data_IF_898847041576
#
_entry.id   IF_898847041576
#
_cell.length_a   1.000
_cell.length_b   1.000
_cell.length_c   1.000
_cell.angle_alpha   90.00
_cell.angle_beta   90.00
_cell.angle_gamma   90.00
#
_symmetry.space_group_name_H-M   'P 1'
#
loop_
_entity.id
_entity.type
_entity.pdbx_description
1 polymer ?
#
# COMPACT_ATOMS: atom_id res chain seq x y z
N UNK A 1 -16.96 1.87 21.33
CA UNK A 1 -17.16 1.47 19.79
C UNK A 1 -15.91 0.45 19.52
N UNK A 2 -16.12 -0.34 19.35
CA UNK A 2 -15.16 -1.50 18.41
C UNK A 2 -15.12 -1.15 16.88
N UNK A 3 -13.48 -1.67 16.31
CA UNK A 3 -13.38 -1.75 14.95
C UNK A 3 -12.44 -3.39 14.89
N UNK A 4 -12.75 -3.93 13.40
CA UNK A 4 -12.47 -5.01 12.91
C UNK A 4 -10.81 -4.89 11.89
N UNK A 5 -9.78 -4.92 12.51
CA UNK A 5 -8.78 -5.07 11.01
C UNK A 5 -8.90 -6.34 10.57
N UNK A 6 -9.00 -6.33 9.20
CA UNK A 6 -8.49 -7.25 8.18
C UNK A 6 -7.20 -7.49 7.99
N UNK A 7 -6.38 -8.48 8.11
CA UNK A 7 -4.98 -9.29 7.42
C UNK A 7 -5.41 -9.73 5.92
N UNK A 8 -4.42 -9.31 4.65
CA UNK A 8 -4.63 -9.80 3.57
C UNK A 8 -3.37 -9.82 3.23
N UNK A 9 -3.24 -10.84 2.59
CA UNK A 9 -2.23 -10.87 1.89
C UNK A 9 -1.82 -10.50 0.29
N UNK A 10 -1.43 -9.56 -0.26
CA UNK A 10 -1.34 -8.33 -1.22
C UNK A 10 -0.62 -9.20 -2.25
N UNK A 11 0.44 -10.30 -2.38
CA UNK A 11 1.00 -10.87 -3.31
C UNK A 11 1.17 -11.92 -3.15
N UNK A 12 -0.13 -13.01 -3.14
CA UNK A 12 0.40 -14.78 -2.52
C UNK A 12 1.16 -15.21 -3.66
N UNK A 13 1.00 -14.75 -4.91
CA UNK A 13 1.84 -15.95 -6.29
C UNK A 13 3.76 -15.94 -5.64
N UNK A 14 3.43 -13.89 -5.61
CA UNK A 14 5.06 -13.45 -5.85
C UNK A 14 5.38 -14.20 -3.97
N UNK A 15 4.79 -14.06 -2.90
CA UNK A 15 5.06 -14.84 -1.61
C UNK A 15 5.56 -16.58 -1.71
N UNK A 16 4.52 -17.38 -2.29
CA UNK A 16 4.91 -18.86 -2.50
C UNK A 16 6.31 -18.57 -3.60
N UNK A 17 6.62 -17.66 -3.98
CA UNK A 17 8.12 -18.01 -5.19
C UNK A 17 8.93 -16.92 -4.06
N UNK A 18 8.71 -16.89 -3.13
CA UNK A 18 9.69 -15.77 -2.73
C UNK A 18 10.75 -14.06 -3.32
N UNK A 19 9.64 -14.28 -4.63
CA UNK A 19 9.94 -12.96 -4.96
C UNK A 19 9.52 -11.91 -4.69
N UNK A 20 9.65 -10.52 -5.45
CA UNK A 20 9.28 -9.32 -5.57
C UNK A 20 7.82 -9.23 -6.14
N UNK A 21 7.97 -9.46 -7.38
CA UNK A 21 6.68 -9.87 -7.99
C UNK A 21 7.32 -10.89 -9.26
N UNK A 22 5.97 -11.23 -9.82
CA UNK A 22 6.04 -12.38 -10.84
C UNK A 22 6.62 -11.90 -12.33
N UNK A 23 5.19 -10.70 -12.72
CA UNK A 23 5.37 -9.77 -13.67
C UNK A 23 6.06 -8.75 -13.73
N UNK A 24 5.13 -7.62 -13.30
CA UNK A 24 4.59 -6.43 -12.70
C UNK A 24 5.27 -6.03 -11.07
N UNK A 25 5.81 -5.14 -10.47
CA UNK A 25 5.67 -4.41 -9.32
C UNK A 25 4.09 -4.18 -8.92
N UNK A 26 3.27 -5.05 -7.93
CA UNK A 26 1.85 -5.09 -7.80
C UNK A 26 1.96 -3.42 -7.44
N UNK A 27 3.01 -2.53 -6.26
CA UNK A 27 2.59 -1.11 -5.80
C UNK A 27 2.93 -0.24 -6.94
N UNK A 28 2.59 -0.79 -8.06
CA UNK A 28 2.73 0.08 -9.44
C UNK A 28 1.60 -0.07 -9.63
N UNK A 29 0.87 -1.00 -9.74
CA UNK A 29 -0.21 -1.17 -10.74
C UNK A 29 -1.55 -0.37 -10.18
N UNK A 30 -2.09 0.55 -9.34
CA UNK A 30 -2.97 0.86 -9.15
C UNK A 30 -3.19 2.14 -9.44
N UNK A 31 -3.02 2.67 -10.53
CA UNK A 31 -2.68 3.53 -11.37
C UNK A 31 -4.18 3.44 -11.80
N UNK A 32 -5.38 4.78 -12.08
CA UNK A 32 -6.56 4.41 -12.59
C UNK A 32 -6.69 3.60 -14.33
N UNK A 33 -5.58 4.13 -14.42
CA UNK A 33 -5.53 3.11 -16.47
C UNK A 33 -5.65 1.54 -16.30
N UNK A 34 -4.50 1.77 -14.99
CA UNK A 34 -4.50 -0.09 -14.77
C UNK A 34 -5.51 -0.76 -14.30
N UNK A 35 -6.47 -0.09 -13.23
CA UNK A 35 -7.78 -0.24 -12.85
C UNK A 35 -8.75 -0.70 -13.60
N UNK A 36 -9.10 0.04 -14.62
CA UNK A 36 -9.92 0.42 -15.45
C UNK A 36 -9.59 -0.74 -16.89
N UNK A 37 -8.38 -1.49 -17.12
CA UNK A 37 -8.08 -2.07 -18.29
C UNK A 37 -9.28 -3.34 -18.43
N UNK A 38 -9.43 -3.29 -19.51
CA UNK A 38 -10.10 -4.78 -19.55
C UNK A 38 -8.85 -5.94 -19.50
N UNK A 39 -9.63 -6.95 -19.39
CA UNK A 39 -8.28 -7.90 -19.17
C UNK A 39 -8.27 -8.84 -20.61
N UNK A 40 -7.10 -8.29 -21.47
CA UNK A 40 -6.83 -9.20 -21.89
C UNK A 40 -5.33 -9.38 -22.60
N UNK A 41 -4.56 -10.31 -22.73
CA UNK A 41 -3.36 -11.14 -23.12
C UNK A 41 -1.81 -10.30 -21.68
N UNK A 42 -1.39 -11.78 -21.44
CA UNK A 42 -0.53 -12.44 -19.86
C UNK A 42 0.63 -11.41 -19.69
N UNK A 43 0.52 -10.05 -19.79
CA UNK A 43 0.99 -9.13 -18.66
C UNK A 43 0.76 -9.21 -17.95
N UNK A 44 -0.31 -9.50 -17.24
CA UNK A 44 -1.45 -8.96 -16.58
C UNK A 44 -1.46 -9.26 -14.96
N UNK A 45 -0.48 -10.24 -14.39
CA UNK A 45 -1.04 -10.75 -12.98
C UNK A 45 -0.96 -9.58 -11.49
N UNK A 46 0.08 -9.23 -11.94
CA UNK A 46 -0.12 -7.73 -10.74
C UNK A 46 -1.21 -6.86 -10.86
N UNK A 47 -1.46 -6.58 -12.14
CA UNK A 47 -2.71 -5.81 -12.67
C UNK A 47 -4.13 -6.29 -12.10
N UNK A 48 -4.41 -7.53 -12.52
CA UNK A 48 -5.52 -9.07 -12.01
C UNK A 48 -5.90 -8.44 -10.83
N UNK A 49 -4.61 -8.41 -9.56
CA UNK A 49 -4.05 -8.91 -8.55
C UNK A 49 -4.79 -7.13 -8.07
N UNK A 50 -4.51 -6.11 -8.46
CA UNK A 50 -4.53 -5.07 -8.02
C UNK A 50 -6.21 -4.55 -8.10
N UNK A 51 -6.68 -4.88 -9.58
CA UNK A 51 -8.24 -5.00 -9.95
C UNK A 51 -9.32 -6.03 -8.39
N UNK A 52 -8.91 -6.95 -8.19
CA UNK A 52 -9.44 -7.98 -7.40
C UNK A 52 -9.07 -7.12 -5.45
N UNK A 53 -8.08 -6.56 -5.41
CA UNK A 53 -7.71 -5.80 -4.47
C UNK A 53 -8.74 -4.70 -4.43
N UNK A 54 -8.58 -4.08 -5.50
CA UNK A 54 -9.83 -2.68 -5.77
C UNK A 54 -11.00 -3.09 -5.86
N UNK A 55 -11.61 -3.98 -5.94
CA UNK A 55 -13.22 -4.53 -5.52
C UNK A 55 -13.14 -5.17 -4.43
N UNK A 56 -11.90 -5.82 -3.44
CA UNK A 56 -12.30 -6.33 -1.89
C UNK A 56 -12.10 -4.73 -1.56
N UNK A 57 -11.51 -3.89 -1.86
CA UNK A 57 -11.25 -2.92 -0.80
C UNK A 57 -11.82 -1.51 -1.03
N UNK A 58 -11.87 -1.40 -2.60
CA UNK A 58 -12.49 0.13 -3.32
C UNK A 58 -13.73 -0.09 -3.10
N UNK A 59 -14.06 1.03 -4.59
CA UNK A 59 -12.97 1.13 -5.24
C UNK A 59 -12.33 2.58 -4.71
N UNK A 60 -11.07 2.34 -5.58
CA UNK A 60 -10.22 3.50 -5.07
C UNK A 60 -10.82 5.01 -5.56
N UNK A 61 -10.13 5.96 -4.66
CA UNK A 61 -11.11 7.37 -4.58
C UNK A 61 -12.88 7.03 -4.54
N UNK A 62 -13.29 6.40 -4.22
CA UNK A 62 -14.67 5.96 -4.16
C UNK A 62 -15.16 6.61 -2.75
N UNK A 63 -16.09 6.40 -1.81
CA UNK A 63 -16.72 6.27 -0.42
C UNK A 63 -17.12 5.02 0.10
N UNK A 64 -16.82 3.98 -1.02
CA UNK A 64 -17.09 2.66 -0.61
C UNK A 64 -15.38 2.34 -0.40
N UNK A 65 -14.78 2.90 -0.78
CA UNK A 65 -13.22 1.96 -0.26
C UNK A 65 -13.29 1.94 1.04
N UNK A 66 -12.16 1.27 1.51
CA UNK A 66 -11.96 0.60 3.02
C UNK A 66 -11.15 2.37 3.66
N UNK A 67 -11.59 2.25 4.85
CA UNK A 67 -11.06 3.66 5.57
C UNK A 67 -10.12 3.58 5.57
N UNK A 68 -9.06 3.40 5.98
CA UNK A 68 -7.49 2.85 6.14
C UNK A 68 -7.14 1.62 5.83
N UNK A 69 -5.79 1.78 5.19
CA UNK A 69 -5.03 0.39 5.20
C UNK A 69 -3.83 1.06 5.46
N UNK A 70 -2.89 -0.54 5.75
CA UNK A 70 -1.38 -0.40 6.38
C UNK A 70 -0.94 -0.95 5.68
N UNK A 71 0.19 -0.68 4.62
CA UNK A 71 1.22 -1.69 3.75
C UNK A 71 2.24 -1.73 4.44
N UNK A 72 2.81 -2.85 4.75
CA UNK A 72 3.80 -3.36 5.26
C UNK A 72 5.39 -3.83 4.16
N UNK A 73 6.18 -3.46 4.28
CA UNK A 73 7.65 -2.94 3.95
C UNK A 73 8.67 -3.67 4.10
N UNK A 74 9.78 -4.28 3.91
CA UNK A 74 10.82 -4.50 3.87
C UNK A 74 11.68 -3.64 2.93
N UNK A 75 12.97 -2.91 3.50
CA UNK A 75 13.90 -2.43 2.63
C UNK A 75 15.54 -3.18 3.03
N UNK A 76 16.52 -3.21 1.76
CA UNK A 76 17.88 -3.68 1.88
C UNK A 76 18.45 -2.34 2.56
N UNK A 77 18.05 -1.23 2.59
CA UNK A 77 18.87 0.07 3.19
C UNK A 77 18.85 0.13 4.47
N UNK A 78 19.87 0.96 5.48
CA UNK A 78 19.81 1.48 6.67
C UNK A 78 19.11 2.20 7.18
N UNK A 79 17.22 1.89 7.01
CA UNK A 79 16.24 2.77 6.93
C UNK A 79 15.78 2.55 8.48
N UNK A 80 15.90 1.47 9.78
CA UNK A 80 15.22 1.13 10.61
C UNK A 80 13.68 0.87 10.43
N UNK A 81 13.10 1.20 11.54
CA UNK A 81 11.68 1.22 11.17
C UNK A 81 11.00 2.64 10.95
N UNK A 82 10.48 2.76 9.70
CA UNK A 82 10.16 3.88 8.93
C UNK A 82 8.64 3.74 8.84
N UNK A 83 8.30 5.11 8.83
CA UNK A 83 6.94 5.39 8.25
C UNK A 83 6.86 6.14 7.10
N UNK A 84 5.86 5.63 6.10
CA UNK A 84 5.61 6.09 4.87
C UNK A 84 4.39 7.13 4.96
N UNK A 85 4.60 8.58 4.38
CA UNK A 85 3.10 9.32 4.61
C UNK A 85 2.91 10.07 2.65
N UNK A 86 1.93 9.27 2.07
CA UNK A 86 1.72 9.66 0.39
C UNK A 86 1.11 11.31 0.35
N UNK A 87 0.92 12.05 1.92
CA UNK A 87 0.32 13.26 2.02
C UNK A 87 0.59 13.66 3.47
N UNK A 88 1.28 14.87 3.46
CA UNK A 88 1.59 15.81 4.81
C UNK A 88 0.04 16.42 5.25
N UNK A 89 -0.85 16.53 4.32
CA UNK A 89 -2.45 16.75 4.32
C UNK A 89 -3.03 16.01 5.42
N UNK A 90 -2.67 14.33 5.39
CA UNK A 90 -3.80 13.82 6.13
C UNK A 90 -3.27 14.06 7.40
N UNK A 91 -4.16 14.71 8.20
CA UNK A 91 -4.21 15.17 9.96
C UNK A 91 -4.04 13.26 10.40
N UNK A 92 -5.10 12.92 10.19
CA UNK A 92 -5.36 11.50 10.33
C UNK A 92 -4.12 10.72 10.83
N UNK A 93 -3.12 10.44 9.44
CA UNK A 93 -1.63 10.06 9.43
C UNK A 93 -0.79 10.41 10.17
N UNK A 94 -0.45 11.65 10.31
CA UNK A 94 0.04 12.56 11.14
C UNK A 94 -0.12 12.18 12.44
N UNK A 95 -0.85 12.00 12.57
CA UNK A 95 -1.65 12.07 14.68
C UNK A 95 -1.14 10.83 14.75
N UNK A 96 -1.21 9.68 13.54
CA UNK A 96 -0.98 8.09 14.20
C UNK A 96 0.46 7.73 13.96
N UNK A 97 1.07 8.29 13.24
CA UNK A 97 2.65 8.68 12.89
C UNK A 97 2.83 9.31 14.20
N UNK A 98 2.75 10.29 14.67
CA UNK A 98 3.51 10.58 16.01
C UNK A 98 2.99 10.02 17.08
N UNK A 99 1.65 9.26 17.47
CA UNK A 99 1.57 8.56 18.63
C UNK A 99 2.78 7.08 18.50
N UNK A 100 2.61 6.30 17.21
CA UNK A 100 3.63 5.16 16.96
C UNK A 100 5.12 5.66 17.01
N UNK A 101 5.05 6.94 17.22
CA UNK A 101 7.00 7.44 17.19
C UNK A 101 7.08 7.56 18.76
N UNK A 102 5.90 8.09 19.51
CA UNK A 102 6.04 7.92 21.05
C UNK A 102 5.60 6.44 21.90
N UNK A 103 5.20 5.86 21.32
CA UNK A 103 5.20 4.48 22.12
C UNK A 103 5.83 3.33 21.16
N UNK A 104 6.47 3.38 20.62
CA UNK A 104 7.56 2.69 19.67
C UNK A 104 8.57 2.64 20.54
N UNK A 105 9.28 1.09 20.89
CA UNK A 105 10.36 0.75 21.71
C UNK A 105 12.00 1.31 21.14
N UNK A 106 11.11 1.29 19.46
CA UNK A 106 12.35 1.53 18.90
C UNK A 106 12.76 3.17 18.72
N UNK A 107 14.82 3.06 18.79
CA UNK A 107 14.99 4.27 19.05
C UNK A 107 15.12 5.42 18.35
N UNK A 108 14.66 5.18 16.55
CA UNK A 108 14.68 6.36 15.84
C UNK A 108 13.14 5.59 14.72
N UNK A 109 12.67 6.23 14.67
CA UNK A 109 11.37 6.02 13.72
C UNK A 109 10.88 7.18 12.52
N UNK A 110 12.05 7.36 11.54
CA UNK A 110 12.02 8.23 10.81
C UNK A 110 10.50 8.31 10.10
N UNK A 111 9.85 9.56 9.48
CA UNK A 111 8.46 9.45 8.78
C UNK A 111 8.84 10.35 8.09
N UNK A 112 8.85 9.54 6.26
CA UNK A 112 9.05 10.09 5.22
C UNK A 112 7.87 10.33 4.66
N UNK A 113 7.63 11.64 4.09
CA UNK A 113 6.50 11.57 3.19
C UNK A 113 6.80 11.97 1.66
N UNK A 114 6.20 10.65 0.89
CA UNK A 114 6.48 10.55 -0.47
C UNK A 114 6.16 11.62 -0.98
N UNK A 115 6.22 12.35 -1.90
CA UNK A 115 5.58 12.96 -2.64
C UNK A 115 5.34 12.43 -4.00
N UNK A 116 4.37 12.17 -4.59
CA UNK A 116 3.86 11.03 -5.83
C UNK A 116 4.68 12.23 -6.57
N UNK A 117 5.32 11.64 -7.11
CA UNK A 117 6.11 12.18 -9.12
C UNK A 117 4.92 11.87 -9.99
N UNK A 118 4.34 13.15 -10.27
CA UNK A 118 3.59 13.34 -11.22
C UNK A 118 2.38 12.34 -11.35
N UNK A 119 1.06 12.75 -11.31
CA UNK A 119 0.00 12.02 -12.32
C UNK A 119 -0.06 12.55 -13.36
N UNK A 120 0.66 11.67 -14.08
CA UNK A 120 0.55 12.35 -15.52
C UNK A 120 -0.08 10.91 -15.88
#
# INVERSE_FOLDING_TARGET
STFQVTPFVGNPRAVEQCVRYTGRDLNRTFAVAFLNTKASDSDLQEIQRAQEINQIFGPKGSSQAYDFMLDLHNTTANMGCCLLLNSEFSLLSIHMCNYIQKHCTVRHCPILVCQASGEE
#
